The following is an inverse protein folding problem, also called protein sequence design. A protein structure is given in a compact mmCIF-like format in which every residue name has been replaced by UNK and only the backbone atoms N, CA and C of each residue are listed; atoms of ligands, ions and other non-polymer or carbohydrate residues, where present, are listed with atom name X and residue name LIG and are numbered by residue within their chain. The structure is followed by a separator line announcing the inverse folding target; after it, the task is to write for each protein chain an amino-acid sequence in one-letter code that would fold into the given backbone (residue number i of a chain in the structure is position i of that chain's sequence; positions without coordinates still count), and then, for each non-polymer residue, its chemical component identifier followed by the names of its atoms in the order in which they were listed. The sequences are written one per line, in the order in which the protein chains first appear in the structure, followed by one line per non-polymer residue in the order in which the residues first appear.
data_IF_109833030400
#
_entry.id   IF_109833030400
#
_cell.length_a   1.000
_cell.length_b   1.000
_cell.length_c   1.000
_cell.angle_alpha   90.00
_cell.angle_beta   90.00
_cell.angle_gamma   90.00
#
_symmetry.space_group_name_H-M   'P 1'
#
loop_
_entity.id
_entity.type
_entity.pdbx_description
1 polymer ?
#
# COMPACT_ATOMS: atom_id res chain seq x y z
N UNK A 1 -11.20 24.75 -33.71
CA UNK A 1 -11.45 24.26 -32.32
C UNK A 1 -10.43 23.19 -31.94
N UNK A 2 -9.28 23.98 -31.60
CA UNK A 2 -8.35 22.79 -30.92
C UNK A 2 -8.82 22.37 -29.79
N UNK A 3 -9.52 20.93 -29.22
CA UNK A 3 -9.33 20.78 -28.02
C UNK A 3 -8.27 20.53 -27.34
N UNK A 4 -8.23 21.09 -26.87
CA UNK A 4 -6.40 21.06 -25.59
C UNK A 4 -7.04 19.85 -24.73
N UNK A 5 -6.18 18.84 -25.34
CA UNK A 5 -6.12 17.87 -24.43
C UNK A 5 -5.24 18.27 -22.73
N UNK A 6 -6.45 17.91 -22.13
CA UNK A 6 -5.76 18.32 -20.76
C UNK A 6 -4.86 17.45 -20.23
N UNK A 7 -3.93 17.63 -19.85
CA UNK A 7 -2.72 17.12 -19.45
C UNK A 7 -3.10 15.95 -17.82
N UNK A 8 -2.39 14.77 -18.35
CA UNK A 8 -2.57 13.84 -17.49
C UNK A 8 -2.36 14.49 -15.86
N UNK A 9 -3.44 14.46 -14.76
CA UNK A 9 -3.36 14.18 -13.48
C UNK A 9 -1.96 13.89 -13.14
N UNK A 10 -0.99 14.16 -12.99
CA UNK A 10 0.02 13.32 -12.60
C UNK A 10 -0.17 12.44 -11.27
N UNK A 11 -0.26 11.41 -10.96
CA UNK A 11 -0.57 10.66 -10.18
C UNK A 11 -0.21 10.82 -8.85
N UNK A 12 -0.10 11.08 -7.92
CA UNK A 12 0.59 11.27 -6.29
C UNK A 12 1.26 9.88 -5.97
N UNK A 13 2.37 9.78 -6.28
CA UNK A 13 3.34 9.12 -5.73
C UNK A 13 2.66 7.95 -4.41
N UNK A 14 2.77 6.72 -4.14
CA UNK A 14 2.59 6.07 -3.50
C UNK A 14 3.47 6.30 -2.14
N UNK A 15 4.00 6.56 -1.84
CA UNK A 15 5.40 6.95 -0.86
C UNK A 15 5.26 8.82 -0.83
N UNK A 16 4.97 9.29 -1.53
CA UNK A 16 4.39 10.32 -1.19
C UNK A 16 2.96 10.44 -0.39
N UNK A 17 2.07 10.12 -0.91
CA UNK A 17 0.68 9.92 -0.24
C UNK A 17 1.05 9.25 1.21
N UNK A 18 1.38 8.30 1.55
CA UNK A 18 1.74 7.79 3.33
C UNK A 18 2.83 8.93 3.61
N UNK A 19 4.07 9.59 3.02
CA UNK A 19 4.41 10.38 3.73
C UNK A 19 4.35 11.58 4.05
N UNK A 20 3.36 12.05 3.13
CA UNK A 20 2.67 13.64 3.72
C UNK A 20 1.02 13.36 4.39
N UNK A 21 0.93 11.95 4.74
CA UNK A 21 -0.34 11.93 5.88
C UNK A 21 -0.07 12.90 7.21
N UNK A 22 -1.43 13.58 7.65
CA UNK A 22 -0.95 14.40 9.18
C UNK A 22 -1.26 12.64 10.46
N UNK A 23 -0.68 11.66 10.03
CA UNK A 23 -0.81 10.43 11.13
C UNK A 23 -0.89 9.28 10.04
N UNK A 24 -1.26 7.89 10.75
CA UNK A 24 -1.49 6.65 9.73
C UNK A 24 -2.00 6.70 8.59
N UNK A 25 -1.49 6.94 7.57
CA UNK A 25 -2.44 6.87 6.01
C UNK A 25 -3.24 5.45 5.96
N UNK A 26 -4.27 5.64 5.67
CA UNK A 26 -5.14 3.95 5.08
C UNK A 26 -5.47 3.56 3.73
N UNK A 27 -4.94 2.60 3.28
CA UNK A 27 -5.18 2.08 2.03
C UNK A 27 -6.31 1.40 2.17
N UNK A 28 -6.97 0.87 0.80
CA UNK A 28 -8.31 0.13 0.88
C UNK A 28 -8.50 -0.84 -0.03
N UNK A 29 -8.64 -2.05 0.15
CA UNK A 29 -8.84 -3.02 -1.38
C UNK A 29 -9.74 -2.72 -1.66
N UNK A 30 -10.24 -2.69 -2.90
CA UNK A 30 -11.30 -2.15 -3.83
C UNK A 30 -11.01 -3.00 -5.01
N UNK A 31 -12.58 -3.37 -5.67
CA UNK A 31 -12.63 -4.28 -6.65
C UNK A 31 -13.41 -3.68 -7.85
N UNK A 32 -13.97 -2.51 -8.17
CA UNK A 32 -14.61 -1.80 -8.88
C UNK A 32 -14.33 0.20 -8.76
N UNK A 33 -14.70 0.72 -9.78
CA UNK A 33 -14.61 2.14 -9.41
C UNK A 33 -16.00 2.95 -8.27
N UNK A 34 -17.15 1.93 -7.68
CA UNK A 34 -18.40 2.31 -6.82
C UNK A 34 -17.51 2.07 -5.39
N UNK A 35 -16.69 0.87 -5.06
CA UNK A 35 -15.83 0.83 -3.95
C UNK A 35 -15.05 2.18 -4.13
N UNK A 36 -13.87 2.18 -4.74
CA UNK A 36 -13.15 3.32 -5.10
C UNK A 36 -13.35 4.60 -4.60
N UNK A 37 -14.37 4.93 -5.61
CA UNK A 37 -15.55 6.35 -4.92
C UNK A 37 -15.66 6.64 -3.24
N UNK A 38 -16.36 5.40 -3.02
CA UNK A 38 -16.77 5.46 -1.17
C UNK A 38 -15.59 5.45 -0.52
N UNK A 39 -14.42 4.86 -1.17
CA UNK A 39 -13.23 4.92 -0.37
C UNK A 39 -12.32 6.06 -0.43
N UNK A 40 -12.29 6.66 -1.25
CA UNK A 40 -11.73 7.97 -1.29
C UNK A 40 -12.61 9.36 -0.67
N UNK A 41 -13.99 8.93 -0.97
CA UNK A 41 -15.01 9.89 0.08
C UNK A 41 -14.75 9.32 1.33
N UNK A 42 -14.65 8.43 2.00
CA UNK A 42 -14.64 8.01 3.30
C UNK A 42 -12.98 9.03 4.23
N UNK A 43 -12.34 9.38 3.15
CA UNK A 43 -10.74 9.46 3.50
C UNK A 43 -9.92 8.35 3.44
N UNK A 44 -10.20 7.44 2.50
CA UNK A 44 -8.74 6.76 1.84
C UNK A 44 -7.61 7.67 1.71
N UNK A 45 -6.47 6.93 1.44
CA UNK A 45 -4.89 7.74 1.31
C UNK A 45 -4.14 7.24 -0.11
N UNK A 46 -5.39 6.04 -0.38
CA UNK A 46 -4.53 5.48 -1.13
C UNK A 46 -5.63 4.12 -1.70
N UNK A 47 -5.20 3.15 -2.66
CA UNK A 47 -6.44 2.11 -3.13
C UNK A 47 -5.45 1.12 -3.60
N UNK A 48 -5.55 -0.29 -3.24
CA UNK A 48 -5.14 -1.63 -3.74
C UNK A 48 -5.97 -2.44 -3.99
N UNK A 49 -5.47 -2.62 -5.11
CA UNK A 49 -6.36 -3.81 -6.03
C UNK A 49 -5.55 -5.26 -6.35
N UNK A 50 -6.02 -6.28 -6.44
CA UNK A 50 -5.46 -7.54 -6.64
C UNK A 50 -5.51 -7.69 -7.25
N UNK A 51 -6.61 -7.47 -8.53
CA UNK A 51 -6.03 -7.34 -9.80
C UNK A 51 -6.47 -6.31 -10.76
N UNK A 52 -5.08 -5.95 -11.43
CA UNK A 52 -4.76 -4.75 -12.24
C UNK A 52 -5.49 -4.58 -13.11
N UNK A 53 -6.55 -5.38 -13.67
CA UNK A 53 -7.47 -4.92 -14.82
C UNK A 53 -8.86 -4.12 -14.32
N UNK A 54 -9.11 -4.07 -13.30
CA UNK A 54 -10.04 -3.32 -12.71
C UNK A 54 -10.47 -2.05 -13.67
N UNK A 55 -9.48 -1.45 -14.35
CA UNK A 55 -9.29 -0.15 -15.24
C UNK A 55 -9.58 0.78 -14.11
N UNK A 56 -8.99 1.20 -12.83
CA UNK A 56 -9.43 2.12 -12.06
C UNK A 56 -8.37 3.58 -12.38
N UNK A 57 -7.47 2.87 -12.73
CA UNK A 57 -6.00 3.71 -12.76
C UNK A 57 -6.26 4.98 -13.80
N UNK A 58 -6.37 6.43 -13.74
CA UNK A 58 -6.10 7.70 -14.16
C UNK A 58 -8.05 7.73 -13.96
N UNK A 59 -8.74 6.96 -13.25
CA UNK A 59 -10.37 7.58 -12.49
C UNK A 59 -10.49 7.91 -11.37
N UNK A 60 -9.19 7.70 -10.36
CA UNK A 60 -8.96 8.41 -9.22
C UNK A 60 -8.36 9.17 -9.20
N UNK A 61 -8.51 9.91 -7.77
CA UNK A 61 -7.40 10.65 -7.71
C UNK A 61 -5.99 10.39 -6.95
N UNK A 62 -6.50 9.25 -5.96
CA UNK A 62 -5.23 8.38 -5.12
C UNK A 62 -4.53 7.04 -5.39
N UNK A 63 -3.53 7.16 -5.26
CA UNK A 63 -2.45 6.21 -5.51
C UNK A 63 -2.78 4.72 -5.58
N UNK A 64 -2.49 4.17 -6.82
CA UNK A 64 -3.54 2.64 -6.81
C UNK A 64 -2.03 1.78 -6.79
N UNK A 65 -2.07 0.58 -5.50
CA UNK A 65 -1.20 -0.02 -5.67
C UNK A 65 -1.88 -1.51 -6.37
N UNK A 66 -0.98 -1.98 -6.99
CA UNK A 66 -1.59 -3.26 -7.72
C UNK A 66 -0.52 -4.62 -7.21
N UNK A 67 -1.24 -5.61 -6.76
CA UNK A 67 -1.06 -7.12 -6.99
C UNK A 67 -1.08 -7.89 -8.48
N UNK A 68 -0.06 -8.44 -8.68
CA UNK A 68 0.56 -8.78 -9.92
C UNK A 68 1.46 -9.66 -10.47
N UNK A 69 1.12 -10.54 -11.01
CA UNK A 69 2.64 -11.58 -11.35
C UNK A 69 3.64 -10.80 -11.26
N UNK A 70 4.11 -10.67 -12.31
CA UNK A 70 5.48 -9.79 -12.80
C UNK A 70 5.50 -8.40 -13.52
N UNK A 71 6.15 -7.20 -13.22
CA UNK A 71 6.17 -6.20 -13.88
C UNK A 71 6.17 -6.47 -14.73
N UNK A 72 5.45 -5.82 -15.79
CA UNK A 72 5.03 -5.82 -17.40
C UNK A 72 4.63 -4.26 -17.44
N UNK A 73 4.84 -3.88 -19.06
CA UNK A 73 4.25 -2.59 -18.93
C UNK A 73 2.85 -2.69 -18.93
N UNK A 74 2.01 -3.42 -18.65
CA UNK A 74 0.53 -3.49 -18.58
C UNK A 74 0.29 -3.09 -17.55
N UNK A 75 0.76 -4.01 -16.14
CA UNK A 75 0.80 -3.21 -15.17
C UNK A 75 1.44 -2.43 -14.74
N UNK A 76 2.35 -1.69 -15.45
CA UNK A 76 2.80 -0.45 -14.64
C UNK A 76 1.73 0.52 -15.35
N UNK A 77 0.96 0.37 -16.60
CA UNK A 77 0.33 1.74 -16.97
C UNK A 77 -1.04 1.49 -16.21
N UNK A 78 -1.35 0.52 -15.53
CA UNK A 78 -2.19 0.14 -14.78
C UNK A 78 -2.59 0.05 -13.34
N UNK A 79 -1.30 0.75 -12.57
CA UNK A 79 -0.95 1.20 -11.56
C UNK A 79 0.13 2.53 -10.94
N UNK A 80 0.07 2.58 -10.27
CA UNK A 80 1.39 3.73 -9.42
C UNK A 80 2.11 3.03 -8.94
N UNK A 81 1.87 2.09 -7.95
CA UNK A 81 3.03 1.12 -7.39
C UNK A 81 2.66 -0.50 -7.90
N UNK A 82 3.45 -1.58 -7.31
CA UNK A 82 3.27 -2.84 -7.24
C UNK A 82 3.60 -3.45 -6.39
N UNK A 83 3.03 -4.17 -5.82
CA UNK A 83 3.57 -5.45 -4.58
C UNK A 83 4.82 -6.47 -5.25
N UNK A 84 5.72 -6.68 -4.60
CA UNK A 84 6.55 -7.64 -5.19
C UNK A 84 6.45 -8.56 -3.67
N UNK A 85 6.74 -9.98 -4.35
CA UNK A 85 7.15 -11.07 -3.34
C UNK A 85 8.51 -11.28 -3.46
N UNK A 86 9.14 -12.11 -2.11
CA UNK A 86 10.33 -12.67 -1.96
C UNK A 86 10.32 -13.89 -2.10
N UNK A 87 9.44 -14.46 -3.07
CA UNK A 87 8.79 -16.40 -2.91
C UNK A 87 10.09 -16.93 -3.71
N UNK A 88 11.29 -16.16 -4.55
CA UNK A 88 12.00 -16.44 -5.54
C UNK A 88 13.26 -15.95 -5.41
N UNK A 89 14.11 -16.25 -4.43
CA UNK A 89 15.76 -15.06 -4.02
C UNK A 89 16.46 -14.58 -5.42
N UNK A 90 16.05 -15.17 -6.65
CA UNK A 90 16.78 -14.54 -7.53
C UNK A 90 15.68 -13.45 -8.27
N UNK A 91 14.89 -13.54 -8.30
CA UNK A 91 13.81 -13.01 -8.56
C UNK A 91 13.83 -11.63 -8.53
N UNK A 92 13.52 -11.04 -7.58
CA UNK A 92 13.02 -10.13 -7.03
C UNK A 92 14.22 -8.64 -7.08
N UNK A 93 15.33 -9.40 -7.27
CA UNK A 93 16.27 -7.51 -7.71
C UNK A 93 15.88 -7.23 -9.06
N UNK A 94 15.48 -8.80 -10.29
CA UNK A 94 15.25 -8.36 -11.39
C UNK A 94 13.91 -7.41 -11.57
N UNK A 95 13.00 -7.95 -10.54
CA UNK A 95 11.79 -7.81 -10.87
C UNK A 95 11.14 -6.09 -10.30
N UNK A 96 12.37 -5.79 -9.13
CA UNK A 96 13.15 -4.38 -8.66
C UNK A 96 13.43 -3.30 -9.56
N UNK A 97 14.55 -3.96 -10.45
CA UNK A 97 15.36 -3.52 -11.55
C UNK A 97 14.03 -3.04 -13.06
N UNK A 98 12.88 -4.13 -13.03
CA UNK A 98 11.97 -4.04 -13.94
C UNK A 98 11.34 -2.85 -13.67
N UNK A 99 10.61 -2.92 -12.33
CA UNK A 99 9.60 -1.96 -11.95
C UNK A 99 10.65 -0.63 -12.29
N UNK A 100 11.75 -0.56 -12.19
CA UNK A 100 12.27 1.07 -11.94
C UNK A 100 12.43 1.50 -13.46
N UNK A 101 13.27 0.55 -14.43
CA UNK A 101 12.89 1.12 -15.90
C UNK A 101 11.52 1.06 -16.35
N UNK A 102 10.70 0.51 -15.50
CA UNK A 102 9.14 0.95 -15.98
C UNK A 102 8.59 1.94 -15.15
N UNK A 103 9.26 2.87 -14.39
CA UNK A 103 9.45 4.40 -13.80
C UNK A 103 7.76 4.34 -13.35
N UNK A 104 7.10 2.67 -12.26
CA UNK A 104 6.51 2.47 -11.22
C UNK A 104 6.97 1.97 -10.02
N UNK A 105 6.71 2.62 -8.97
CA UNK A 105 6.82 2.59 -7.75
C UNK A 105 6.64 1.11 -7.21
N UNK A 106 7.33 0.30 -6.02
CA UNK A 106 7.34 -0.54 -5.64
C UNK A 106 7.25 -1.22 -4.11
N UNK A 107 6.59 -1.87 -3.74
CA UNK A 107 6.42 -2.22 -2.44
C UNK A 107 7.13 -3.84 -2.03
N UNK A 108 7.36 -3.79 -1.25
CA UNK A 108 8.20 -5.34 -1.01
C UNK A 108 7.61 -6.02 0.06
N UNK A 109 6.34 -6.94 0.08
CA UNK A 109 5.73 -7.71 1.03
C UNK A 109 6.85 -8.93 1.65
N UNK A 110 6.63 -8.65 3.24
CA UNK A 110 7.48 -9.87 4.07
C UNK A 110 6.51 -10.14 4.85
N UNK A 111 6.78 -11.30 5.74
CA UNK A 111 6.02 -11.73 6.58
C UNK A 111 6.73 -12.10 7.91
N UNK A 112 7.50 -12.10 8.12
CA UNK A 112 8.65 -12.53 9.12
C UNK A 112 10.08 -11.97 8.62
N UNK A 113 11.16 -11.91 9.98
CA UNK A 113 12.18 -11.17 9.83
C UNK A 113 13.09 -11.84 9.23
N UNK A 114 13.28 -13.10 8.90
CA UNK A 114 14.12 -13.67 8.05
C UNK A 114 14.27 -13.45 6.79
N UNK A 115 12.65 -13.07 6.16
CA UNK A 115 12.47 -12.70 4.90
C UNK A 115 12.62 -11.17 4.89
N UNK A 116 12.20 -10.31 5.72
CA UNK A 116 12.52 -9.04 5.94
C UNK A 116 14.25 -8.76 5.62
N UNK A 117 14.92 -9.31 6.67
CA UNK A 117 17.11 -9.59 6.51
C UNK A 117 17.32 -9.86 4.90
N UNK A 118 16.42 -11.49 4.06
CA UNK A 118 16.62 -11.66 2.85
C UNK A 118 16.34 -10.85 1.62
N UNK A 119 15.58 -9.99 2.00
CA UNK A 119 15.10 -9.00 1.17
C UNK A 119 15.74 -7.49 1.15
N UNK A 120 16.59 -7.28 2.22
CA UNK A 120 17.00 -6.14 2.61
C UNK A 120 18.58 -6.41 2.03
N UNK A 121 18.54 -7.77 1.84
CA UNK A 121 20.29 -8.45 1.05
C UNK A 121 20.25 -7.91 0.06
N UNK A 122 19.28 -8.01 -0.77
CA UNK A 122 19.06 -8.23 -2.27
C UNK A 122 19.04 -7.11 -2.51
N UNK A 123 17.32 -6.22 -2.28
CA UNK A 123 17.07 -5.02 -2.51
C UNK A 123 16.62 -3.87 -1.86
N UNK A 124 17.13 -2.48 -1.80
CA UNK A 124 16.91 -1.51 -1.20
C UNK A 124 15.21 -0.58 -1.58
N UNK A 125 13.90 -1.60 -0.80
CA UNK A 125 12.52 -0.90 -1.23
C UNK A 125 12.57 0.42 -0.39
N UNK A 126 11.94 1.28 -0.85
CA UNK A 126 11.26 2.81 -0.10
C UNK A 126 10.05 2.46 0.80
N UNK A 127 9.27 1.24 0.50
CA UNK A 127 8.20 1.35 1.51
C UNK A 127 8.24 -0.46 1.13
N UNK A 128 8.10 -1.10 2.70
CA UNK A 128 7.56 -2.65 2.80
C UNK A 128 6.35 -2.99 3.41
N UNK A 129 5.74 -4.03 3.40
CA UNK A 129 4.30 -4.53 3.24
C UNK A 129 4.29 -5.53 4.45
N UNK A 130 4.41 -5.03 5.53
CA UNK A 130 3.85 -5.99 6.86
C UNK A 130 2.87 -7.03 6.51
N UNK A 131 3.13 -8.32 6.78
CA UNK A 131 1.73 -9.18 6.80
C UNK A 131 2.17 -10.46 7.50
N UNK A 132 0.84 -10.86 8.50
CA UNK A 132 0.68 -12.05 9.00
C UNK A 132 0.17 -12.95 8.50
N UNK A 133 0.32 -14.04 7.60
CA UNK A 133 -0.57 -14.21 7.03
C UNK A 133 -0.98 -16.02 7.45
N UNK A 134 0.27 -16.16 8.55
CA UNK A 134 -0.04 -17.02 9.41
C UNK A 134 -0.64 -17.52 10.58
N UNK A 135 -1.28 -16.06 10.94
CA UNK A 135 -2.05 -15.79 12.04
C UNK A 135 -3.67 -16.54 11.93
N UNK A 136 -4.09 -17.04 13.23
CA UNK A 136 -5.43 -17.50 13.12
C UNK A 136 -6.39 -16.78 13.53
N UNK A 137 -5.87 -15.62 14.12
CA UNK A 137 -7.12 -14.05 14.02
C UNK A 137 -6.41 -13.36 14.29
N UNK A 138 -7.13 -11.81 14.44
CA UNK A 138 -6.22 -10.62 14.10
C UNK A 138 -5.90 -9.72 14.97
N UNK A 139 -5.96 -10.09 16.67
CA UNK A 139 -5.12 -10.10 17.26
C UNK A 139 -3.76 -10.34 17.30
N UNK A 140 -3.80 -12.10 17.04
CA UNK A 140 -2.45 -12.32 16.53
C UNK A 140 -1.25 -11.55 15.54
N UNK A 141 -2.16 -11.32 14.30
CA UNK A 141 -2.21 -10.51 13.48
C UNK A 141 -1.53 -9.01 13.71
N UNK A 142 -2.02 -8.85 14.83
CA UNK A 142 -1.55 -7.26 14.86
C UNK A 142 0.01 -7.46 15.94
N UNK A 143 -0.41 -8.63 16.97
CA UNK A 143 1.02 -8.67 17.58
C UNK A 143 2.07 -9.50 16.58
N UNK A 144 2.00 -10.01 15.68
CA UNK A 144 2.94 -10.55 14.74
C UNK A 144 4.01 -9.09 13.78
N UNK A 145 2.65 -8.33 13.32
CA UNK A 145 3.34 -7.19 12.80
C UNK A 145 3.70 -5.96 13.78
N UNK A 146 3.24 -5.93 15.06
CA UNK A 146 4.34 -5.09 15.55
C UNK A 146 5.60 -5.87 16.20
N UNK A 147 5.40 -7.27 16.44
CA UNK A 147 6.86 -7.75 16.38
C UNK A 147 7.49 -7.97 15.40
N UNK A 148 7.40 -7.64 14.38
CA UNK A 148 8.05 -7.45 13.00
C UNK A 148 8.44 -5.67 13.07
N UNK A 149 7.65 -5.01 12.85
CA UNK A 149 8.03 -3.48 12.65
C UNK A 149 9.43 -3.06 13.51
N UNK A 150 10.44 -3.39 14.57
CA UNK A 150 11.30 -3.16 15.35
C UNK A 150 12.79 -3.09 14.39
N UNK A 151 12.21 -4.09 12.99
CA UNK A 151 13.40 -4.48 12.43
C UNK A 151 13.29 -3.99 11.21
N UNK A 152 12.31 -3.05 10.91
CA UNK A 152 12.60 -2.48 9.59
C UNK A 152 13.24 -1.30 9.79
N UNK A 153 14.12 -0.85 8.66
CA UNK A 153 15.28 0.09 9.07
C UNK A 153 14.52 1.52 8.99
N UNK A 154 15.36 2.28 9.70
CA UNK A 154 14.97 3.93 10.35
C UNK A 154 14.94 4.36 8.77
N UNK A 155 13.86 5.31 8.14
CA UNK A 155 13.42 5.79 7.13
C UNK A 155 12.72 5.13 5.92
N UNK A 156 12.77 3.56 5.48
CA UNK A 156 11.77 2.92 5.11
C UNK A 156 10.44 3.37 5.65
N UNK A 157 9.18 3.40 4.76
CA UNK A 157 7.58 3.24 5.26
C UNK A 157 7.20 1.87 5.37
N UNK A 158 6.53 1.63 6.39
CA UNK A 158 5.93 0.61 6.94
C UNK A 158 4.04 0.89 6.68
N UNK A 159 3.61 -0.45 6.00
CA UNK A 159 2.70 -0.54 5.77
C UNK A 159 2.56 -1.86 6.54
N UNK A 160 1.16 -1.80 7.37
CA UNK A 160 0.72 -3.22 7.88
C UNK A 160 -0.28 -3.55 6.88
N UNK A 161 -0.70 -4.77 7.07
CA UNK A 161 -1.59 -5.55 6.48
C UNK A 161 -2.70 -6.32 7.35
N UNK A 162 -3.78 -5.49 7.58
CA UNK A 162 -4.55 -6.11 8.76
C UNK A 162 -6.07 -5.76 8.08
N UNK A 163 -6.65 -7.21 7.71
CA UNK A 163 -8.00 -6.65 6.46
C UNK A 163 -9.37 -6.25 7.16
N UNK A 164 -9.29 -6.75 8.68
CA UNK A 164 -10.89 -6.39 9.42
C UNK A 164 -10.33 -5.03 10.53
N UNK A 165 -9.11 -4.18 10.49
CA UNK A 165 -8.67 -3.81 11.57
C UNK A 165 -9.74 -2.84 12.10
N UNK A 166 -9.15 -2.74 13.62
CA UNK A 166 -10.32 -2.05 14.13
C UNK A 166 -10.06 -0.64 14.39
N UNK A 167 -10.77 0.64 14.52
CA UNK A 167 -9.91 1.88 15.19
C UNK A 167 -8.96 1.85 15.99
N UNK A 168 -9.10 1.12 17.33
CA UNK A 168 -8.02 0.51 18.29
C UNK A 168 -6.87 -0.04 17.60
N UNK A 169 -6.96 -0.74 16.84
CA UNK A 169 -5.86 -1.19 16.22
C UNK A 169 -4.77 -0.42 15.44
N UNK A 170 -5.60 0.04 14.38
CA UNK A 170 -5.11 1.47 14.12
C UNK A 170 -4.78 2.47 14.84
N UNK A 171 -4.78 2.61 15.82
CA UNK A 171 -4.08 3.87 17.00
C UNK A 171 -3.17 2.74 17.53
N UNK A 172 -3.01 1.97 17.60
CA UNK A 172 -2.04 0.90 18.06
C UNK A 172 -0.52 1.28 17.28
N UNK A 173 -1.23 0.50 16.16
CA UNK A 173 -0.11 0.54 14.64
C UNK A 173 0.42 1.82 14.41
N UNK A 174 -0.37 3.18 14.68
CA UNK A 174 0.19 4.57 14.20
C UNK A 174 1.39 4.49 15.92
N UNK A 175 0.66 4.44 17.17
CA UNK A 175 1.81 4.44 18.11
C UNK A 175 2.88 3.39 18.19
N UNK A 176 2.79 2.85 17.29
CA UNK A 176 3.78 1.79 16.86
C UNK A 176 4.98 2.39 15.77
N UNK A 177 4.83 3.37 14.93
CA UNK A 177 5.26 3.72 14.32
C UNK A 177 5.13 3.47 12.67
N UNK A 178 3.98 2.70 12.79
CA UNK A 178 3.20 2.61 11.30
C UNK A 178 3.10 3.31 10.45
N UNK A 179 3.09 3.66 9.18
CA UNK A 179 3.02 4.81 8.36
C UNK A 179 1.51 4.92 7.68
N UNK A 180 1.25 3.36 7.57
CA UNK A 180 -0.09 3.33 6.88
C UNK A 180 -0.39 1.72 6.99
N UNK A 181 -1.61 1.26 7.00
CA UNK A 181 -2.56 0.49 7.28
C UNK A 181 -3.31 0.17 6.02
N UNK A 182 -3.09 -1.13 5.45
CA UNK A 182 -4.00 -1.95 4.51
C UNK A 182 -5.30 -2.50 4.79
N UNK A 183 -6.42 -1.90 4.54
CA UNK A 183 -7.51 -2.70 5.09
C UNK A 183 -8.51 -3.15 3.98
N UNK A 184 -9.33 -3.89 4.42
CA UNK A 184 -10.41 -4.65 3.37
C UNK A 184 -11.89 -4.34 3.92
N UNK A 185 -12.06 -3.45 4.85
CA UNK A 185 -13.23 -3.01 5.37
C UNK A 185 -13.99 -1.93 5.40
N UNK A 186 -14.71 -0.98 5.63
CA UNK A 186 -15.00 0.37 6.01
C UNK A 186 -14.04 1.19 6.30
N UNK A 187 -13.53 2.24 5.69
CA UNK A 187 -12.42 3.63 6.39
C UNK A 187 -13.39 4.43 6.84
N UNK A 188 -14.69 4.47 7.07
CA UNK A 188 -15.52 5.49 7.53
C UNK A 188 -15.27 4.88 9.07
N UNK A 189 -15.25 3.75 9.21
CA UNK A 189 -15.28 3.67 10.78
C UNK A 189 -13.64 3.95 11.49
N UNK A 190 -12.45 3.78 10.66
CA UNK A 190 -11.38 3.78 10.93
C UNK A 190 -10.57 5.18 11.21
N UNK A 191 -11.00 6.22 9.69
CA UNK A 191 -10.86 7.23 10.11
C UNK A 191 -11.54 8.18 10.28
N UNK A 192 -10.95 8.85 11.81
CA UNK A 192 -12.02 9.58 12.71
C UNK A 192 -12.81 10.69 11.99
N UNK A 193 -13.79 11.02 12.87
CA UNK A 193 -14.69 11.82 12.57
C UNK A 193 -14.04 13.43 12.36
N UNK A 194 -14.01 13.69 11.42
CA UNK A 194 -13.46 15.32 10.64
C UNK A 194 -14.07 16.07 11.83
N UNK A 195 -13.39 16.61 12.51
CA UNK A 195 -14.46 17.65 13.04
C UNK A 195 -14.94 18.28 12.53
N UNK A 196 -15.98 18.89 12.81
CA UNK A 196 -17.29 19.65 12.16
C UNK A 196 -16.70 21.05 12.72
N UNK A 197 -16.67 21.64 11.60
CA UNK A 197 -16.07 23.22 11.41
C UNK A 197 -17.38 23.87 12.42
N UNK A 198 -16.79 24.48 13.54
CA UNK A 198 -18.00 25.19 14.31
C UNK A 198 -17.74 26.90 14.01
#
# INVERSE_FOLDING_TARGET
MHRLASAPVTARRLSQAIAEGDGISVLVEVRDLAAAERAEGAGAEGLVVRDAQTGLHGRTTLPLLAYGPLPDASLAAAADAVVLTADDDHALAEQAERCHELGVEYVVRVRDDDELERVLEQVDPEILLLTAELAEDEQESLDRLLELLPDVPAGKLAIAELADASRSDVEELERAGVDAVLVTGDVAALVGDAVPDV
#
